data_IF_262040928949
#
_entry.id   IF_262040928949
#
_cell.length_a   1.000
_cell.length_b   1.000
_cell.length_c   1.000
_cell.angle_alpha   90.00
_cell.angle_beta   90.00
_cell.angle_gamma   90.00
#
_symmetry.space_group_name_H-M   'P 1'
#
loop_
_entity.id
_entity.type
_entity.pdbx_description
1 polymer ?
#
# COMPACT_ATOMS: atom_id res chain seq x y z
N UNK A 1 -4.98 21.19 9.45
CA UNK A 1 -4.17 20.54 9.98
C UNK A 1 -3.99 19.24 9.28
N UNK A 2 -5.40 18.86 8.73
CA UNK A 2 -5.37 17.15 8.26
C UNK A 2 -4.22 16.73 7.54
N UNK A 3 -3.70 17.18 6.50
CA UNK A 3 -2.67 16.95 5.69
C UNK A 3 -0.87 17.45 5.61
N UNK A 4 -0.98 18.18 7.08
CA UNK A 4 0.63 18.07 7.26
C UNK A 4 1.26 16.37 7.87
N UNK A 5 0.76 15.54 8.38
CA UNK A 5 0.80 14.44 8.10
C UNK A 5 1.69 13.18 6.82
N UNK A 6 0.73 13.75 5.85
CA UNK A 6 1.08 13.14 4.61
C UNK A 6 1.97 13.97 3.79
N UNK A 7 1.95 14.87 4.01
CA UNK A 7 3.47 15.76 3.40
C UNK A 7 4.39 15.48 4.09
N UNK A 8 4.71 15.14 5.56
CA UNK A 8 5.86 14.87 5.94
C UNK A 8 6.01 13.35 6.05
N UNK A 9 5.15 12.43 5.40
CA UNK A 9 5.45 11.02 5.00
C UNK A 9 6.03 11.10 3.44
N UNK A 10 5.63 12.05 2.66
CA UNK A 10 6.05 12.36 1.12
C UNK A 10 7.16 12.64 1.28
N UNK A 11 7.38 13.85 2.27
CA UNK A 11 9.26 14.31 2.50
C UNK A 11 10.51 13.05 2.88
N UNK A 12 9.79 12.23 3.86
CA UNK A 12 10.28 10.98 4.32
C UNK A 12 10.66 10.35 2.51
N UNK A 13 9.46 9.56 2.38
CA UNK A 13 10.20 9.45 0.83
C UNK A 13 11.31 9.75 -0.11
N UNK A 14 11.16 11.10 -0.55
CA UNK A 14 11.88 11.93 -1.20
C UNK A 14 13.63 11.41 -0.16
N UNK A 15 13.24 11.78 1.19
CA UNK A 15 15.10 11.94 2.09
C UNK A 15 15.43 10.38 1.41
N UNK A 16 14.98 9.81 1.96
CA UNK A 16 15.25 8.51 2.43
C UNK A 16 15.77 7.92 0.56
N UNK A 17 15.49 8.20 -0.18
CA UNK A 17 15.53 7.89 -1.60
C UNK A 17 17.05 8.85 -2.09
N UNK A 18 17.82 9.62 -0.95
CA UNK A 18 18.99 10.40 -1.21
C UNK A 18 20.02 9.52 -1.08
N UNK A 19 20.91 9.16 -1.79
CA UNK A 19 21.94 8.53 -1.71
C UNK A 19 22.70 8.14 -0.49
N UNK A 20 22.75 9.57 0.03
CA UNK A 20 23.44 9.58 1.42
C UNK A 20 22.77 8.88 2.59
N UNK A 21 21.70 8.91 2.44
CA UNK A 21 20.67 8.67 3.46
C UNK A 21 20.91 6.96 3.32
N UNK A 22 20.44 6.47 2.29
CA UNK A 22 20.64 5.14 1.60
C UNK A 22 21.95 4.61 1.90
N UNK A 23 22.89 5.13 1.73
CA UNK A 23 24.26 4.43 2.05
C UNK A 23 24.70 4.36 3.97
N UNK A 24 23.90 4.94 4.47
CA UNK A 24 23.86 4.84 5.89
C UNK A 24 23.73 3.42 6.44
N UNK A 25 22.02 2.65 5.91
CA UNK A 25 22.01 1.60 5.84
C UNK A 25 22.37 0.27 5.73
N UNK A 26 22.90 0.36 4.39
CA UNK A 26 22.99 -0.90 3.81
C UNK A 26 24.73 -1.07 4.56
N UNK A 27 25.67 -0.86 4.99
CA UNK A 27 26.62 -1.06 5.72
C UNK A 27 26.26 -1.86 7.06
N UNK A 28 24.98 -1.32 7.72
CA UNK A 28 24.67 -2.02 9.17
C UNK A 28 23.56 -3.10 8.71
N UNK A 29 23.36 -3.48 8.08
CA UNK A 29 22.68 -4.60 7.90
C UNK A 29 21.42 -4.14 8.12
N UNK A 30 20.82 -2.86 8.43
CA UNK A 30 19.84 -2.46 8.42
C UNK A 30 18.80 -2.19 7.36
N UNK A 31 19.22 -2.52 5.90
CA UNK A 31 18.22 -2.34 4.91
C UNK A 31 17.20 -2.79 5.04
N UNK A 32 16.33 -3.92 5.93
CA UNK A 32 14.89 -4.20 6.33
C UNK A 32 14.27 -2.91 7.01
N UNK A 33 14.86 -2.58 8.32
CA UNK A 33 14.42 -0.99 8.55
C UNK A 33 13.96 -0.02 7.37
N UNK A 34 15.03 0.24 6.76
CA UNK A 34 14.90 1.31 5.63
C UNK A 34 13.68 0.70 4.47
N UNK A 35 13.64 -0.47 4.43
CA UNK A 35 12.44 -1.10 3.57
C UNK A 35 11.75 -0.80 4.22
N UNK A 36 11.04 -1.07 5.45
CA UNK A 36 10.05 -0.63 6.32
C UNK A 36 9.35 0.31 6.27
N UNK A 37 9.84 1.34 6.66
CA UNK A 37 9.82 3.03 7.09
C UNK A 37 9.74 3.38 5.25
N UNK A 38 10.56 3.19 4.50
CA UNK A 38 10.16 3.25 2.91
C UNK A 38 8.87 3.29 2.78
N UNK A 39 8.31 1.36 3.06
CA UNK A 39 6.68 1.24 2.79
C UNK A 39 5.71 2.05 3.63
N UNK A 40 6.06 2.19 4.83
CA UNK A 40 5.21 2.94 5.74
C UNK A 40 4.76 3.89 5.23
N UNK A 41 6.13 4.72 4.75
CA UNK A 41 5.69 6.65 4.10
C UNK A 41 5.20 6.62 3.23
N UNK A 42 5.45 5.34 2.02
CA UNK A 42 4.95 5.58 0.28
C UNK A 42 3.37 5.20 1.21
N UNK A 43 2.92 4.61 1.53
CA UNK A 43 1.38 4.16 1.63
C UNK A 43 1.04 5.10 2.30
N UNK A 44 1.42 5.76 3.57
CA UNK A 44 1.32 6.83 4.62
C UNK A 44 0.95 8.02 3.37
N UNK A 45 1.55 8.28 2.85
CA UNK A 45 1.48 9.08 1.86
C UNK A 45 0.84 9.30 0.27
N UNK A 46 0.36 8.06 0.06
CA UNK A 46 -0.58 7.66 -1.32
C UNK A 46 -2.12 7.31 -0.68
N UNK A 47 -2.41 7.33 0.75
CA UNK A 47 -3.48 7.36 1.49
C UNK A 47 -4.71 8.42 0.73
N UNK A 48 -4.34 9.60 0.56
CA UNK A 48 -5.54 10.86 0.63
C UNK A 48 -5.43 10.24 -1.18
N UNK A 49 -4.54 10.06 -2.43
CA UNK A 49 -4.91 9.64 -3.34
C UNK A 49 -5.86 8.54 -3.23
N UNK A 50 -5.80 7.05 -3.13
CA UNK A 50 -6.59 6.52 -2.80
C UNK A 50 -7.73 6.60 -2.35
N UNK A 51 -7.90 7.23 -1.18
CA UNK A 51 -9.15 7.63 -0.43
C UNK A 51 -10.43 8.96 -1.84
N UNK A 52 -9.54 9.61 -2.40
CA UNK A 52 -9.95 10.06 -3.43
C UNK A 52 -10.73 9.53 -4.75
N UNK A 53 -9.49 8.25 -5.25
CA UNK A 53 -10.12 6.99 -6.04
C UNK A 53 -11.63 6.43 -5.67
N UNK A 54 -11.50 6.00 -4.38
CA UNK A 54 -12.52 5.28 -3.92
C UNK A 54 -13.51 5.73 -3.70
N UNK A 55 -13.81 7.38 -3.49
CA UNK A 55 -15.00 7.87 -3.88
C UNK A 55 -15.20 8.62 -5.18
N UNK A 56 -14.47 8.47 -6.41
CA UNK A 56 -15.09 8.53 -7.31
C UNK A 56 -15.12 7.16 -7.85
N UNK A 57 -14.58 5.73 -7.31
CA UNK A 57 -15.04 5.02 -8.15
C UNK A 57 -16.78 4.38 -7.45
N UNK A 58 -17.25 5.18 -6.24
CA UNK A 58 -18.18 4.67 -5.89
C UNK A 58 -17.88 3.30 -4.24
N UNK A 59 -16.49 3.32 -4.30
CA UNK A 59 -16.24 1.96 -4.00
C UNK A 59 -16.04 2.35 -2.21
N UNK A 60 -16.70 2.46 -1.62
CA UNK A 60 -17.25 3.05 -0.06
C UNK A 60 -18.20 2.57 0.58
N UNK A 61 -18.13 1.94 1.63
CA UNK A 61 -19.25 1.70 2.81
C UNK A 61 -20.00 2.41 3.40
N UNK A 62 -21.16 2.48 2.95
CA UNK A 62 -22.22 3.11 3.63
C UNK A 62 -22.41 2.94 4.72
N UNK A 63 -22.91 3.91 5.81
CA UNK A 63 -23.58 3.27 6.83
C UNK A 63 -25.30 3.29 7.09
N UNK A 64 -24.83 2.06 7.78
CA UNK A 64 -26.28 1.88 8.23
C UNK A 64 -26.63 0.37 8.57
N UNK A 65 -27.84 -0.19 9.36
CA UNK A 65 -28.33 -1.22 10.05
C UNK A 65 -27.14 -1.59 10.60
N UNK A 66 -26.42 -2.56 10.75
CA UNK A 66 -25.76 -3.32 11.78
C UNK A 66 -24.08 -2.70 12.08
N UNK A 67 -23.87 -1.73 11.16
CA UNK A 67 -22.69 -1.28 10.98
C UNK A 67 -22.79 0.12 11.70
N UNK A 68 -21.38 0.02 12.61
CA UNK A 68 -20.73 0.83 14.03
C UNK A 68 -20.28 1.96 12.78
N UNK A 69 -20.07 2.29 11.96
CA UNK A 69 -19.53 3.79 11.33
C UNK A 69 -20.94 4.73 11.16
N UNK A 70 -20.85 5.88 11.24
CA UNK A 70 -21.26 7.00 11.47
C UNK A 70 -20.92 7.93 10.03
N UNK A 71 -19.53 7.56 9.45
CA UNK A 71 -19.49 8.10 8.31
C UNK A 71 -18.43 6.93 6.94
N UNK A 72 -19.11 7.80 5.89
CA UNK A 72 -18.91 6.52 4.83
C UNK A 72 -17.12 6.54 4.81
N UNK A 73 -16.88 5.24 4.86
CA UNK A 73 -15.71 5.13 4.87
C UNK A 73 -15.10 4.03 3.30
N UNK A 74 -13.90 4.38 3.15
CA UNK A 74 -13.51 4.33 1.77
C UNK A 74 -12.83 2.71 2.07
N UNK A 75 -13.67 1.80 1.05
CA UNK A 75 -12.61 0.61 0.79
C UNK A 75 -11.81 0.08 0.27
N UNK A 76 -11.22 0.88 0.13
CA UNK A 76 -9.73 0.32 -1.04
C UNK A 76 -8.64 1.21 -0.31
N UNK A 77 -8.73 0.25 0.97
CA UNK A 77 -7.33 0.64 1.61
C UNK A 77 -6.55 -0.37 1.54
N UNK A 78 -6.43 -1.21 0.81
CA UNK A 78 -5.62 -2.53 0.14
C UNK A 78 -4.61 -1.89 -1.08
N UNK A 79 -5.13 -1.13 -1.67
CA UNK A 79 -4.59 -0.39 -2.85
C UNK A 79 -3.71 0.27 -2.09
N UNK A 80 -3.51 1.26 -1.23
CA UNK A 80 -2.47 2.19 -0.69
C UNK A 80 -1.42 1.11 -0.03
N UNK A 81 -1.63 -0.25 0.06
CA UNK A 81 -0.55 -0.88 0.84
C UNK A 81 0.17 -1.45 -0.41
N UNK A 82 -0.81 -2.28 -1.31
CA UNK A 82 -0.44 -2.61 -2.31
C UNK A 82 0.76 -2.16 -3.35
N UNK A 83 0.09 -0.41 -3.76
CA UNK A 83 1.03 0.63 -4.51
C UNK A 83 2.11 0.72 -3.32
N UNK A 84 2.35 1.18 -1.90
CA UNK A 84 3.49 1.04 -1.39
C UNK A 84 4.34 0.05 -1.27
N UNK A 85 3.73 -1.30 -1.38
CA UNK A 85 4.51 -2.13 -2.04
C UNK A 85 5.63 -2.33 -2.82
N UNK A 86 4.42 -2.46 -3.94
CA UNK A 86 5.25 -2.54 -5.62
C UNK A 86 5.88 -1.31 -5.68
N UNK A 87 6.02 -0.20 -5.42
CA UNK A 87 7.02 1.50 -5.21
C UNK A 87 7.97 0.62 -4.80
N UNK A 88 8.15 0.28 -3.04
CA UNK A 88 9.28 -0.21 -2.93
C UNK A 88 10.10 -1.06 -3.24
N UNK A 89 9.76 -1.99 -4.21
CA UNK A 89 10.32 -3.26 -4.67
C UNK A 89 11.01 -2.02 -5.85
N UNK A 90 10.41 -1.38 -6.74
CA UNK A 90 10.94 -0.17 -7.49
C UNK A 90 12.03 0.59 -6.92
N UNK A 91 11.72 0.98 -6.38
CA UNK A 91 12.66 2.20 -5.14
C UNK A 91 13.71 1.81 -4.19
N UNK A 92 13.96 0.40 -4.04
CA UNK A 92 14.65 -0.40 -3.32
C UNK A 92 15.49 -1.25 -4.15
N UNK A 93 15.65 -1.15 -5.40
CA UNK A 93 15.96 -2.78 -6.48
C UNK A 93 17.27 -2.93 -6.12
N UNK A 94 18.13 -1.31 -5.97
CA UNK A 94 19.53 -1.95 -5.61
C UNK A 94 19.91 -2.86 -4.29
N UNK A 95 18.72 -2.46 -3.30
CA UNK A 95 18.94 -2.94 -1.93
C UNK A 95 18.56 -4.43 -1.92
N UNK A 96 17.28 -4.88 -2.94
CA UNK A 96 16.40 -5.91 -2.75
C UNK A 96 17.18 -7.42 -3.53
N UNK A 97 17.48 -8.25 -3.49
CA UNK A 97 17.82 -9.29 -4.04
C UNK A 97 16.38 -9.97 -4.96
N UNK A 98 16.55 -9.58 -6.50
CA UNK A 98 15.05 -10.22 -7.04
C UNK A 98 15.26 -11.40 -7.38
N UNK A 99 15.28 -12.71 -6.43
CA UNK A 99 15.25 -13.45 -6.39
C UNK A 99 13.88 -14.62 -7.05
N UNK A 100 13.87 -15.64 -6.67
CA UNK A 100 12.94 -16.01 -7.38
C UNK A 100 11.45 -16.02 -6.73
N UNK A 101 11.68 -16.66 -5.35
CA UNK A 101 11.14 -16.78 -4.25
C UNK A 101 10.19 -15.08 -3.86
N UNK A 102 11.32 -13.88 -4.28
CA UNK A 102 10.61 -12.83 -4.61
C UNK A 102 9.91 -12.04 -5.18
N UNK A 103 10.18 -12.88 -6.72
CA UNK A 103 9.30 -12.82 -7.97
C UNK A 103 7.79 -13.25 -7.56
N UNK A 104 7.92 -14.68 -6.64
CA UNK A 104 6.72 -15.11 -6.51
C UNK A 104 6.07 -14.62 -5.32
N UNK A 105 6.34 -13.92 -4.25
CA UNK A 105 5.65 -13.19 -3.02
C UNK A 105 5.09 -11.73 -4.11
N UNK A 106 5.99 -11.13 -4.95
CA UNK A 106 4.81 -10.61 -5.51
C UNK A 106 4.40 -10.18 -6.62
N UNK A 107 4.39 -11.85 -7.33
CA UNK A 107 3.02 -12.10 -8.37
C UNK A 107 2.44 -12.67 -7.41
N UNK A 108 1.97 -13.49 -6.34
CA UNK A 108 1.26 -13.62 -5.44
C UNK A 108 0.48 -12.19 -4.69
N UNK A 109 0.93 -11.26 -4.59
CA UNK A 109 0.77 -10.23 -3.75
C UNK A 109 -0.35 -9.25 -4.56
N UNK A 110 0.09 -9.64 -5.91
CA UNK A 110 -0.36 -8.88 -7.60
C UNK A 110 -1.99 -10.01 -7.10
N UNK A 111 -1.61 -11.33 -7.42
CA UNK A 111 -3.22 -11.81 -7.94
C UNK A 111 -4.28 -11.36 -6.69
N UNK A 112 -3.99 -11.66 -5.04
CA UNK A 112 -4.56 -10.96 -4.48
C UNK A 112 -4.97 -9.90 -3.76
N UNK A 113 -3.72 -8.75 -4.68
CA UNK A 113 -4.84 -7.49 -4.55
C UNK A 113 -5.72 -7.35 -6.01
N UNK A 114 -5.73 -7.94 -7.06
CA UNK A 114 -6.10 -7.34 -8.37
C UNK A 114 -7.70 -8.51 -8.16
N UNK A 115 -7.77 -9.37 -6.81
CA UNK A 115 -9.16 -10.12 -6.52
C UNK A 115 -9.94 -8.86 -5.09
N UNK A 116 -8.65 -8.59 -4.36
CA UNK A 116 -9.36 -7.60 -3.32
C UNK A 116 -9.91 -6.14 -4.15
N UNK A 117 -9.17 -6.00 -4.96
CA UNK A 117 -9.49 -4.62 -5.87
C UNK A 117 -10.98 -4.94 -6.22
N UNK A 118 -11.28 -6.25 -6.91
CA UNK A 118 -12.50 -6.55 -7.55
C UNK A 118 -13.27 -6.83 -6.57
N UNK A 119 -13.53 -7.16 -5.32
CA UNK A 119 -13.89 -7.47 -4.23
C UNK A 119 -14.65 -6.11 -3.97
N UNK A 120 -13.28 -4.71 -3.43
CA UNK A 120 -13.85 -4.06 -3.52
C UNK A 120 -14.81 -2.94 -4.04
N UNK A 121 -14.77 -3.38 -5.53
CA UNK A 121 -15.80 -2.25 -6.37
C UNK A 121 -17.00 -3.08 -6.50
N UNK A 122 -16.96 -4.38 -7.35
CA UNK A 122 -17.91 -5.34 -7.70
C UNK A 122 -18.96 -5.56 -6.53
N UNK A 123 -18.18 -5.84 -5.49
CA UNK A 123 -19.04 -6.65 -4.17
C UNK A 123 -19.05 -8.54 -4.49
N UNK A 124 -17.91 -8.95 -4.62
CA UNK A 124 -17.62 -10.44 -4.95
C UNK A 124 -18.60 -11.21 -4.19
N UNK A 125 -19.34 -12.27 -4.32
CA UNK A 125 -19.76 -13.10 -3.59
C UNK A 125 -18.79 -13.99 -2.89
N UNK A 126 -19.33 -14.58 -1.25
CA UNK A 126 -18.74 -15.16 -0.72
C UNK A 126 -17.43 -16.14 -1.39
N UNK A 127 -18.86 -16.83 -2.11
CA UNK A 127 -18.13 -18.19 -2.76
C UNK A 127 -17.04 -18.34 -3.55
N UNK A 128 -16.97 -16.79 -4.58
CA UNK A 128 -15.68 -16.68 -5.52
C UNK A 128 -14.63 -15.93 -4.49
N UNK A 129 -15.01 -15.62 -3.46
CA UNK A 129 -13.70 -14.73 -2.40
C UNK A 129 -12.90 -16.14 -1.62
N UNK A 130 -13.38 -16.93 -1.29
CA UNK A 130 -12.94 -18.36 -0.82
C UNK A 130 -12.13 -18.93 -1.83
N UNK A 131 -13.18 -19.43 -3.27
CA UNK A 131 -12.02 -20.07 -4.15
C UNK A 131 -10.49 -19.20 -4.61
N UNK A 132 -10.95 -17.92 -4.59
CA UNK A 132 -9.90 -17.02 -4.96
C UNK A 132 -8.50 -17.24 -4.01
N UNK A 133 -9.16 -17.13 -2.73
CA UNK A 133 -7.96 -16.81 -1.43
C UNK A 133 -6.78 -18.10 -1.36
#
# INVERSE_FOLDING_TARGET
MRQIPHILAALAVVLLNVPAVKGIFVPRHLAWVYVLVLAFSLTYALMPIVKWTARKLDAVDQPGGRKTHSEVTPLMGGAAIYLGFALVLFLAQDMLLFSQELKGVALGATLVFAIGLMDDIWGLSARIRLVAQ
#
